data_IF_948086662465
#
_entry.id   IF_948086662465
#
_cell.length_a   1.000
_cell.length_b   1.000
_cell.length_c   1.000
_cell.angle_alpha   90.00
_cell.angle_beta   90.00
_cell.angle_gamma   90.00
#
_symmetry.space_group_name_H-M   'P 1'
#
loop_
_entity.id
_entity.type
_entity.pdbx_description
1 polymer ?
#
# COMPACT_ATOMS: atom_id res chain seq x y z
N UNK A 1 -14.60 -19.03 -15.27
CA UNK A 1 -14.87 -18.26 -14.28
C UNK A 1 -13.59 -17.41 -14.23
N UNK A 2 -13.65 -15.83 -14.28
CA UNK A 2 -12.48 -14.99 -14.49
C UNK A 2 -11.91 -15.08 -12.98
N UNK A 3 -10.28 -15.41 -13.14
CA UNK A 3 -9.36 -15.51 -12.15
C UNK A 3 -8.83 -14.16 -11.82
N UNK A 4 -9.27 -13.03 -11.16
CA UNK A 4 -8.86 -12.39 -10.88
C UNK A 4 -7.28 -12.10 -9.89
N UNK A 5 -7.64 -13.08 -9.34
CA UNK A 5 -6.03 -13.90 -8.58
C UNK A 5 -4.70 -13.34 -9.60
N UNK A 6 -5.42 -14.56 -10.45
CA UNK A 6 -4.08 -14.69 -11.66
C UNK A 6 -3.69 -13.71 -12.85
N UNK A 7 -4.61 -12.50 -12.59
CA UNK A 7 -4.45 -11.18 -13.23
C UNK A 7 -3.81 -10.68 -11.93
N UNK A 8 -4.02 -10.43 -11.03
CA UNK A 8 -3.04 -9.17 -10.15
C UNK A 8 -1.54 -9.99 -10.09
N UNK A 9 -1.45 -10.97 -9.97
CA UNK A 9 -0.28 -12.13 -9.74
C UNK A 9 0.88 -11.38 -11.23
N UNK A 10 0.19 -11.76 -12.30
CA UNK A 10 0.88 -11.34 -13.28
C UNK A 10 1.34 -9.64 -13.46
N UNK A 11 0.16 -8.83 -13.15
CA UNK A 11 0.14 -7.70 -13.23
C UNK A 11 1.37 -6.92 -12.25
N UNK A 12 1.58 -7.60 -10.87
CA UNK A 12 2.63 -7.23 -10.25
C UNK A 12 3.85 -7.66 -10.67
N UNK A 13 3.67 -9.32 -11.51
CA UNK A 13 5.22 -9.68 -11.79
C UNK A 13 5.46 -8.61 -12.77
N UNK A 14 4.97 -8.37 -14.01
CA UNK A 14 5.28 -7.28 -14.81
C UNK A 14 5.61 -5.95 -14.16
N UNK A 15 5.22 -5.12 -13.40
CA UNK A 15 5.39 -3.98 -12.91
C UNK A 15 6.36 -3.87 -12.26
N UNK A 16 6.76 -5.11 -11.41
CA UNK A 16 8.20 -4.99 -10.68
C UNK A 16 9.67 -5.38 -11.52
N UNK A 17 9.09 -5.80 -12.71
CA UNK A 17 10.02 -5.56 -13.63
C UNK A 17 10.45 -4.48 -14.72
N UNK A 18 9.85 -3.29 -14.44
CA UNK A 18 9.79 -2.30 -15.18
C UNK A 18 10.90 -1.05 -14.70
N UNK A 19 12.32 -1.27 -14.64
CA UNK A 19 12.93 -0.12 -14.06
C UNK A 19 12.60 1.22 -14.32
N UNK A 20 12.10 1.53 -15.42
CA UNK A 20 11.60 2.73 -15.95
C UNK A 20 9.85 3.54 -15.13
N UNK A 21 9.61 2.79 -14.51
CA UNK A 21 8.46 3.47 -14.14
C UNK A 21 8.53 4.73 -13.55
N UNK A 22 7.22 5.87 -13.89
CA UNK A 22 7.69 7.22 -13.26
C UNK A 22 6.79 7.39 -11.79
N UNK A 23 6.57 6.44 -11.69
CA UNK A 23 5.94 6.06 -9.98
C UNK A 23 7.35 5.83 -9.33
N UNK A 24 8.00 5.96 -9.68
CA UNK A 24 9.18 5.32 -8.69
C UNK A 24 10.09 6.43 -7.55
N UNK A 25 9.79 7.32 -7.74
CA UNK A 25 10.04 8.60 -6.67
C UNK A 25 8.82 8.36 -5.78
N UNK A 26 7.27 8.02 -6.10
CA UNK A 26 6.43 8.51 -5.26
C UNK A 26 6.38 7.12 -4.38
N UNK A 27 6.97 5.90 -4.86
CA UNK A 27 6.73 5.04 -3.84
C UNK A 27 8.18 4.92 -2.68
N UNK A 28 9.62 5.34 -3.44
CA UNK A 28 10.68 6.21 -2.95
C UNK A 28 10.39 6.88 -1.55
N UNK A 29 9.57 7.75 -1.59
CA UNK A 29 8.71 8.83 -0.80
C UNK A 29 8.21 7.70 0.43
N UNK A 30 6.88 7.01 -0.52
CA UNK A 30 5.90 6.17 0.69
C UNK A 30 7.20 5.14 1.09
N UNK A 31 8.30 4.40 1.15
CA UNK A 31 8.89 3.53 1.88
C UNK A 31 9.28 4.57 2.89
N UNK A 32 10.03 5.75 2.37
CA UNK A 32 10.50 6.43 3.48
C UNK A 32 9.90 6.81 4.78
N UNK A 33 8.44 7.21 3.77
CA UNK A 33 7.53 7.61 4.87
C UNK A 33 7.35 6.42 6.02
N UNK A 34 6.88 5.29 5.46
CA UNK A 34 6.70 4.10 6.25
C UNK A 34 7.73 3.86 7.11
N UNK A 35 9.02 3.52 6.80
CA UNK A 35 10.30 3.66 7.54
C UNK A 35 10.43 4.35 8.40
N UNK A 36 10.45 5.83 8.65
CA UNK A 36 10.26 6.95 9.25
C UNK A 36 9.73 7.36 10.31
N UNK A 37 8.28 6.50 9.94
CA UNK A 37 6.82 6.53 10.92
C UNK A 37 6.77 5.04 11.79
N UNK A 38 7.22 3.80 11.23
CA UNK A 38 7.34 2.60 11.85
C UNK A 38 8.02 2.66 13.44
N UNK A 39 7.42 2.78 14.28
CA UNK A 39 7.86 2.74 15.86
C UNK A 39 9.19 1.67 15.69
N UNK A 40 9.69 1.39 16.70
CA UNK A 40 10.76 0.64 17.21
C UNK A 40 10.05 -0.73 18.16
N UNK A 41 10.58 -1.75 17.32
CA UNK A 41 9.38 -3.40 17.57
C UNK A 41 10.59 -4.37 18.34
N UNK A 42 11.16 -4.29 19.03
CA UNK A 42 12.27 -4.71 19.91
C UNK A 42 11.07 -5.65 20.72
N UNK A 43 10.80 -7.32 20.49
CA UNK A 43 10.12 -8.17 21.32
C UNK A 43 8.73 -7.69 20.64
N UNK A 44 8.50 -7.05 20.06
CA UNK A 44 7.28 -6.68 19.09
C UNK A 44 6.51 -8.11 17.90
N UNK A 45 5.34 -8.28 17.45
CA UNK A 45 4.79 -8.75 16.57
C UNK A 45 4.63 -8.07 15.29
N UNK A 46 4.94 -8.39 14.29
CA UNK A 46 4.31 -6.99 13.22
C UNK A 46 3.85 -8.28 12.08
N UNK A 47 2.62 -7.76 11.32
CA UNK A 47 2.46 -8.77 10.30
C UNK A 47 2.51 -7.76 8.82
N UNK A 48 2.89 -8.13 8.20
CA UNK A 48 2.94 -7.35 6.54
C UNK A 48 1.44 -8.13 5.79
N UNK A 49 0.84 -7.50 5.18
CA UNK A 49 -0.09 -7.90 3.80
C UNK A 49 0.05 -7.49 2.86
N UNK A 50 0.11 -8.25 1.98
CA UNK A 50 0.66 -7.83 0.66
C UNK A 50 1.95 -7.51 0.53
N UNK A 51 3.25 -8.55 1.08
CA UNK A 51 4.42 -8.12 1.30
C UNK A 51 5.23 -8.18 0.13
N UNK A 52 5.16 -8.64 -0.98
CA UNK A 52 5.58 -8.13 -2.20
C UNK A 52 7.15 -9.29 -2.24
N UNK A 53 7.93 -8.40 -2.84
CA UNK A 53 9.20 -8.58 -2.79
C UNK A 53 9.70 -8.36 -1.17
N UNK A 54 9.12 -8.01 -0.12
CA UNK A 54 9.52 -7.69 1.09
C UNK A 54 9.98 -6.30 1.54
N UNK A 55 9.97 -5.44 0.99
CA UNK A 55 10.37 -4.08 1.42
C UNK A 55 9.83 -3.63 2.41
N UNK A 56 8.66 -3.98 2.86
CA UNK A 56 8.07 -3.35 3.89
C UNK A 56 8.24 -4.38 5.19
N UNK A 57 8.82 -5.64 5.29
CA UNK A 57 9.08 -6.98 5.80
C UNK A 57 10.33 -6.29 6.29
N UNK A 58 11.60 -5.94 5.67
CA UNK A 58 12.50 -5.95 5.33
C UNK A 58 13.05 -4.54 6.87
N UNK A 59 12.03 -3.52 6.48
CA UNK A 59 11.89 -1.88 7.52
C UNK A 59 11.51 -2.79 8.80
N UNK A 60 10.26 -3.49 9.02
CA UNK A 60 9.90 -4.07 10.01
C UNK A 60 11.19 -4.99 10.75
N UNK A 61 11.75 -5.89 9.85
CA UNK A 61 12.65 -6.33 10.42
C UNK A 61 14.05 -5.38 11.25
N UNK A 62 14.42 -4.23 10.74
CA UNK A 62 15.51 -3.68 10.66
C UNK A 62 14.68 -2.82 11.69
N UNK A 63 14.15 -2.60 12.38
CA UNK A 63 13.23 -2.25 13.54
C UNK A 63 13.00 -2.93 14.60
N UNK A 64 13.60 -4.18 14.88
CA UNK A 64 13.45 -4.80 15.57
C UNK A 64 11.91 -6.20 16.24
N UNK A 65 11.09 -6.04 15.00
CA UNK A 65 9.80 -6.83 15.22
C UNK A 65 10.19 -8.33 14.86
N UNK A 66 9.51 -9.13 15.29
CA UNK A 66 9.02 -10.86 14.65
C UNK A 66 7.86 -10.50 13.85
N UNK A 67 8.34 -10.68 12.08
CA UNK A 67 7.80 -10.47 11.53
C UNK A 67 6.89 -11.66 10.34
N UNK A 68 5.81 -11.52 10.33
CA UNK A 68 4.78 -12.79 9.62
C UNK A 68 4.70 -11.48 8.59
N UNK A 69 4.44 -12.45 7.33
CA UNK A 69 4.19 -12.26 6.13
C UNK A 69 3.02 -12.65 5.30
N UNK A 70 1.86 -12.59 4.68
CA UNK A 70 0.93 -13.10 3.61
C UNK A 70 1.00 -12.46 2.50
N UNK A 71 1.31 -13.56 1.79
CA UNK A 71 1.46 -12.85 0.14
C UNK A 71 0.81 -14.01 -0.54
N UNK A 72 0.12 -13.70 -1.88
CA UNK A 72 -0.80 -14.25 -2.61
C UNK A 72 0.73 -14.98 -4.08
N UNK A 73 1.58 -14.25 -4.40
CA UNK A 73 1.95 -14.85 -5.28
C UNK A 73 3.25 -15.61 -5.09
N UNK A 74 2.68 -16.95 -5.61
CA UNK A 74 3.57 -18.16 -5.07
C UNK A 74 5.31 -17.88 -5.45
N UNK A 75 5.68 -16.73 -6.52
CA UNK A 75 6.96 -16.51 -6.76
C UNK A 75 7.54 -15.32 -5.73
N UNK A 76 6.90 -14.49 -5.18
CA UNK A 76 7.32 -13.43 -3.86
C UNK A 76 7.10 -14.15 -2.82
N UNK A 77 6.12 -15.72 -2.50
CA UNK A 77 6.01 -16.03 -1.08
C UNK A 77 7.60 -17.05 -1.19
N UNK A 78 8.38 -17.80 -2.75
CA UNK A 78 9.45 -18.25 -2.68
C UNK A 78 10.50 -17.57 -2.48
N UNK A 79 10.86 -15.82 -2.82
CA UNK A 79 11.71 -15.08 -2.91
C UNK A 79 11.61 -14.43 -1.34
N UNK A 80 10.28 -14.55 -0.96
CA UNK A 80 10.35 -13.94 0.81
C UNK A 80 11.19 -14.79 2.20
N UNK A 81 10.80 -16.11 1.45
CA UNK A 81 11.06 -17.55 2.38
C UNK A 81 12.76 -17.62 2.73
N UNK A 82 13.54 -17.35 0.93
CA UNK A 82 14.89 -17.65 0.86
C UNK A 82 15.75 -16.27 1.26
N UNK A 83 14.90 -14.96 1.25
CA UNK A 83 15.35 -13.88 1.41
C UNK A 83 15.36 -13.60 3.07
N UNK A 84 14.32 -13.82 3.34
CA UNK A 84 14.16 -13.98 4.93
C UNK A 84 13.82 -14.78 5.23
N UNK A 85 14.45 -15.91 5.99
CA UNK A 85 14.42 -17.22 6.23
C UNK A 85 14.11 -16.85 7.87
N UNK A 86 14.09 -15.98 8.68
CA UNK A 86 13.66 -16.01 9.99
C UNK A 86 12.41 -15.07 10.06
N UNK A 87 11.90 -15.31 9.06
CA UNK A 87 10.15 -14.73 9.10
C UNK A 87 9.45 -15.68 8.93
N UNK A 88 8.16 -15.80 9.57
CA UNK A 88 6.91 -17.07 8.94
C UNK A 88 6.18 -16.22 7.60
N UNK A 89 6.15 -17.06 6.56
CA UNK A 89 5.44 -16.41 5.34
C UNK A 89 4.35 -17.52 5.31
N UNK A 90 3.00 -16.76 5.54
CA UNK A 90 1.66 -17.45 5.05
C UNK A 90 1.25 -17.07 3.78
N UNK A 91 1.06 -18.17 2.58
CA UNK A 91 0.89 -18.35 1.01
C UNK A 91 -0.35 -18.38 1.36
N UNK A 92 -1.29 -17.24 0.47
CA UNK A 92 -2.77 -16.61 0.26
C UNK A 92 -3.08 -15.83 0.12
N UNK A 93 -4.46 -15.57 0.22
CA UNK A 93 -5.28 -14.53 0.04
C UNK A 93 -5.86 -14.03 1.60
N UNK A 94 -5.14 -13.20 1.69
CA UNK A 94 -5.34 -12.64 3.33
C UNK A 94 -6.63 -12.67 3.97
N UNK A 95 -7.93 -12.24 3.45
CA UNK A 95 -9.32 -12.74 3.82
C UNK A 95 -9.75 -14.59 4.29
N UNK A 96 -8.75 -14.90 3.10
CA UNK A 96 -9.04 -16.87 3.29
C UNK A 96 -8.56 -17.51 4.28
N UNK A 97 -6.50 -17.23 4.57
CA UNK A 97 -5.65 -17.70 5.39
C UNK A 97 -6.36 -17.30 7.10
N UNK A 98 -6.01 -18.69 7.37
CA UNK A 98 -6.09 -18.00 9.11
C UNK A 98 -4.40 -17.89 9.70
N UNK A 99 -4.73 -16.83 10.03
CA UNK A 99 -3.41 -16.20 11.09
C UNK A 99 -3.68 -16.34 12.61
N UNK A 100 -2.57 -16.67 13.42
CA UNK A 100 -2.77 -17.17 14.94
C UNK A 100 -2.20 -15.74 15.56
N UNK A 101 -3.10 -16.21 16.98
CA UNK A 101 -2.41 -14.40 17.50
C UNK A 101 -2.76 -13.17 17.17
N UNK A 102 -2.15 -12.01 17.83
CA UNK A 102 -2.11 -10.77 17.67
C UNK A 102 -0.90 -10.00 17.32
N UNK A 103 -0.94 -8.74 16.80
CA UNK A 103 0.44 -8.18 16.32
C UNK A 103 0.46 -6.83 16.71
N UNK A 104 1.18 -6.20 16.95
CA UNK A 104 1.31 -4.79 17.90
C UNK A 104 1.03 -3.94 16.81
N UNK A 105 1.68 -4.27 15.63
CA UNK A 105 0.65 -3.70 14.12
C UNK A 105 0.79 -4.37 13.15
N UNK A 106 0.12 -3.89 12.14
CA UNK A 106 -0.39 -4.50 10.88
C UNK A 106 0.12 -3.24 10.19
N UNK A 107 0.36 -3.67 9.15
CA UNK A 107 0.82 -2.97 7.58
C UNK A 107 0.19 -3.13 6.41
N UNK A 108 0.13 -2.82 5.51
CA UNK A 108 -0.81 -3.36 3.86
C UNK A 108 -0.43 -2.32 3.06
N UNK A 109 0.75 -2.13 2.28
CA UNK A 109 1.38 -0.62 2.04
C UNK A 109 1.01 -1.36 0.67
N UNK A 110 0.41 -0.24 -0.57
CA UNK A 110 0.34 -1.24 -1.65
C UNK A 110 -0.98 -2.37 -2.13
N UNK A 111 -1.46 -2.64 -1.26
CA UNK A 111 -2.11 -3.21 -0.98
C UNK A 111 -4.15 -3.43 -0.97
N UNK A 112 -4.22 -2.05 -0.44
CA UNK A 112 -5.78 -1.96 -0.30
C UNK A 112 -6.92 -1.42 -1.66
N UNK A 113 -5.84 -0.84 -3.22
CA UNK A 113 -6.13 -0.94 -3.62
C UNK A 113 -6.41 -2.23 -5.11
N UNK A 114 -6.33 -3.29 -4.56
CA UNK A 114 -6.34 -4.65 -4.64
C UNK A 114 -8.07 -5.23 -4.47
N UNK A 115 -8.44 -4.38 -3.31
CA UNK A 115 -9.69 -4.71 -2.48
C UNK A 115 -10.84 -3.65 -3.26
N UNK A 116 -12.15 -4.34 -3.39
CA UNK A 116 -13.26 -4.07 -3.80
C UNK A 116 -13.87 -2.79 -2.23
N UNK A 117 -14.99 -2.47 -2.51
CA UNK A 117 -15.16 -1.87 -0.96
C UNK A 117 -15.65 -3.21 0.00
N UNK A 118 -16.31 -3.92 -0.34
CA UNK A 118 -16.80 -5.06 0.27
C UNK A 118 -15.78 -5.98 0.79
N UNK A 119 -14.41 -6.45 -0.06
CA UNK A 119 -13.03 -6.91 0.01
C UNK A 119 -12.58 -6.19 1.65
N UNK A 120 -12.79 -4.94 0.98
CA UNK A 120 -11.88 -4.06 2.15
C UNK A 120 -12.62 -4.04 3.37
N UNK A 121 -13.59 -3.86 3.67
CA UNK A 121 -14.70 -3.83 4.77
C UNK A 121 -14.49 -5.41 5.47
N UNK A 122 -13.87 -6.83 4.73
CA UNK A 122 -13.89 -7.66 5.58
C UNK A 122 -12.20 -8.02 5.99
N UNK A 123 -11.23 -6.92 4.97
CA UNK A 123 -10.20 -7.03 5.56
C UNK A 123 -9.63 -6.08 6.95
N UNK A 124 -10.34 -5.11 6.93
CA UNK A 124 -10.57 -4.81 7.76
C UNK A 124 -11.22 -5.05 8.97
N UNK A 125 -12.31 -5.75 9.21
CA UNK A 125 -13.05 -6.47 10.45
C UNK A 125 -11.78 -7.76 10.56
N UNK A 126 -11.22 -8.07 9.93
CA UNK A 126 -9.98 -8.96 10.12
C UNK A 126 -8.82 -8.43 10.79
N UNK A 127 -8.26 -7.38 10.52
CA UNK A 127 -7.63 -6.77 11.14
C UNK A 127 -7.69 -6.37 12.51
N UNK A 128 -8.72 -5.90 12.43
CA UNK A 128 -9.23 -5.03 13.88
C UNK A 128 -9.53 -6.48 15.14
N UNK A 129 -9.32 -7.80 14.46
CA UNK A 129 -9.25 -9.10 15.69
C UNK A 129 -8.02 -9.52 15.73
N UNK A 130 -7.05 -8.93 14.98
CA UNK A 130 -5.25 -9.06 15.07
C UNK A 130 -4.62 -7.71 15.41
N UNK A 131 -4.64 -7.04 15.53
CA UNK A 131 -4.21 -5.57 16.41
C UNK A 131 -4.94 -3.94 16.09
N UNK A 132 -4.55 -3.54 17.46
CA UNK A 132 -4.81 -2.28 17.45
C UNK A 132 -4.14 -1.13 16.66
N UNK A 133 -2.79 -1.39 15.80
CA UNK A 133 -2.14 -0.65 15.39
C UNK A 133 -2.33 -0.91 13.38
N UNK A 134 -2.79 0.00 12.78
CA UNK A 134 -2.67 -0.24 11.27
C UNK A 134 -2.20 0.80 10.61
N UNK A 135 -1.01 0.57 9.62
CA UNK A 135 -1.09 1.08 8.78
C UNK A 135 -1.00 0.80 7.17
N UNK A 136 -1.49 1.73 6.65
CA UNK A 136 -2.03 1.61 5.18
C UNK A 136 -1.75 2.61 4.55
N UNK A 137 -1.98 2.65 2.67
CA UNK A 137 -2.54 3.54 2.00
C UNK A 137 -2.98 3.18 0.77
N UNK A 138 -3.74 4.38 0.29
CA UNK A 138 -4.39 4.31 -0.74
C UNK A 138 -4.02 4.94 -2.05
N UNK A 139 -4.64 3.92 -2.91
CA UNK A 139 -4.52 5.11 -4.38
C UNK A 139 -5.57 6.21 -4.72
N UNK A 140 -5.57 7.57 -4.30
CA UNK A 140 -7.02 8.21 -4.01
C UNK A 140 -7.08 8.63 -5.60
N UNK A 141 -8.65 8.49 -5.54
CA UNK A 141 -9.30 8.77 -6.83
C UNK A 141 -9.10 10.64 -7.17
N UNK A 142 -9.11 11.07 -5.96
CA UNK A 142 -9.79 12.82 -5.56
C UNK A 142 -8.28 13.35 -6.24
N UNK A 143 -7.10 12.03 -6.92
CA UNK A 143 -5.65 13.09 -7.38
C UNK A 143 -5.78 13.43 -8.72
N UNK A 144 -4.96 14.01 -9.22
CA UNK A 144 -4.57 14.40 -10.66
C UNK A 144 -4.61 13.07 -11.64
N UNK A 145 -4.21 11.96 -10.84
CA UNK A 145 -3.37 11.05 -11.12
C UNK A 145 -4.55 10.16 -11.62
N UNK A 146 -5.94 9.79 -10.48
CA UNK A 146 -6.82 9.73 -10.28
C UNK A 146 -8.16 10.15 -11.62
N UNK A 147 -7.63 11.32 -11.36
CA UNK A 147 -9.30 12.10 -12.27
C UNK A 147 -8.18 11.74 -14.08
N UNK A 148 -6.75 11.61 -14.30
CA UNK A 148 -6.23 11.70 -15.52
C UNK A 148 -6.89 9.86 -16.09
N UNK A 149 -6.36 9.05 -14.89
CA UNK A 149 -6.58 7.83 -15.46
C UNK A 149 -7.85 7.26 -15.76
N UNK A 150 -8.99 7.88 -15.03
CA UNK A 150 -10.46 8.17 -15.26
C UNK A 150 -10.83 8.25 -16.96
N UNK A 151 -10.36 9.48 -16.97
CA UNK A 151 -10.35 10.10 -18.07
C UNK A 151 -10.24 9.70 -19.37
N UNK A 152 -8.83 8.62 -19.14
CA UNK A 152 -8.41 7.81 -20.38
C UNK A 152 -8.81 6.88 -20.68
N UNK A 153 -9.89 6.05 -19.50
CA UNK A 153 -10.08 5.08 -19.57
C UNK A 153 -9.77 4.14 -19.55
N UNK A 154 -8.06 4.12 -18.86
CA UNK A 154 -7.21 3.08 -18.25
C UNK A 154 -7.19 2.28 -17.06
N UNK A 155 -8.05 3.08 -15.80
CA UNK A 155 -8.46 1.94 -14.80
C UNK A 155 -9.10 0.72 -15.33
N UNK A 156 -7.49 -0.29 -14.74
CA UNK A 156 -7.79 -2.03 -14.50
C UNK A 156 -8.57 -2.25 -13.66
N UNK A 157 -9.13 -3.47 -14.29
CA UNK A 157 -10.27 -3.85 -13.63
C UNK A 157 -10.59 -4.70 -12.05
N UNK A 158 -9.51 -4.48 -11.40
CA UNK A 158 -9.04 -4.96 -10.80
C UNK A 158 -8.56 -4.11 -9.41
N UNK A 159 -8.02 -2.98 -10.06
CA UNK A 159 -7.45 -1.35 -9.33
C UNK A 159 -8.14 -0.73 -8.83
N UNK A 160 -8.70 -0.64 -7.93
CA UNK A 160 -9.51 0.16 -7.03
C UNK A 160 -9.33 1.02 -6.58
N UNK A 161 -10.00 2.70 -6.70
CA UNK A 161 -9.55 3.69 -6.31
C UNK A 161 -9.91 4.43 -4.75
N UNK A 162 -9.50 5.00 -3.94
CA UNK A 162 -10.52 5.56 -3.01
C UNK A 162 -10.57 6.72 -2.75
N UNK A 163 -11.64 7.63 -2.21
CA UNK A 163 -11.26 9.03 -1.35
C UNK A 163 -11.00 8.65 -0.50
N UNK A 164 -10.36 9.77 0.24
CA UNK A 164 -9.72 9.55 1.71
C UNK A 164 -10.71 9.40 2.49
N UNK A 165 -12.45 10.45 2.60
CA UNK A 165 -13.42 9.89 2.99
C UNK A 165 -13.98 8.69 2.98
N UNK A 166 -14.22 8.05 2.11
CA UNK A 166 -14.73 7.13 1.55
C UNK A 166 -13.78 5.80 2.52
N UNK A 167 -12.47 5.89 2.61
CA UNK A 167 -11.47 4.79 3.67
C UNK A 167 -11.23 5.60 5.02
N UNK A 168 -11.60 6.70 5.66
CA UNK A 168 -11.66 7.30 6.80
C UNK A 168 -13.26 6.73 7.42
N UNK A 169 -14.19 6.73 6.39
CA UNK A 169 -15.26 6.69 7.02
C UNK A 169 -15.45 4.93 7.50
N UNK A 170 -14.46 3.93 6.53
CA UNK A 170 -14.59 2.36 6.38
C UNK A 170 -14.03 2.13 7.63
N UNK A 171 -12.90 2.70 7.92
CA UNK A 171 -11.90 2.61 9.51
C UNK A 171 -12.65 2.82 10.54
N UNK A 172 -13.81 3.97 10.50
CA UNK A 172 -14.52 4.05 11.72
C UNK A 172 -15.52 3.27 11.69
N UNK A 173 -16.00 2.73 10.38
CA UNK A 173 -16.89 1.26 10.74
C UNK A 173 -16.15 0.11 11.54
N UNK A 174 -15.21 -0.13 11.48
CA UNK A 174 -14.08 -1.18 11.65
C UNK A 174 -13.43 -0.94 13.24
N UNK A 175 -14.30 0.05 14.20
CA UNK A 175 -13.43 0.82 15.24
C UNK A 175 -11.88 1.45 15.20
N UNK A 176 -12.05 1.90 14.17
CA UNK A 176 -10.02 2.66 13.74
C UNK A 176 -10.68 3.64 13.62
N UNK A 177 -9.56 4.63 14.43
CA UNK A 177 -9.61 5.89 14.40
C UNK A 177 -8.38 6.13 13.65
N UNK A 178 -8.04 7.06 12.36
CA UNK A 178 -7.20 7.68 11.78
C UNK A 178 -6.09 8.75 13.07
N UNK A 179 -4.80 8.65 13.31
CA UNK A 179 -4.06 8.99 14.16
C UNK A 179 -2.98 10.16 13.27
N UNK A 180 -2.70 9.48 12.24
CA UNK A 180 -1.87 10.42 11.03
C UNK A 180 -2.85 10.43 9.86
N UNK A 181 -2.12 11.21 9.25
CA UNK A 181 -2.44 10.91 7.29
C UNK A 181 -1.53 11.88 6.78
N UNK A 182 -1.08 11.28 5.80
CA UNK A 182 -0.58 12.42 4.75
C UNK A 182 -0.64 12.25 3.10
N UNK A 183 -0.68 12.90 2.38
CA UNK A 183 -0.62 12.68 0.75
C UNK A 183 0.97 12.68 0.80
N UNK A 184 1.04 11.70 -0.61
CA UNK A 184 2.41 11.94 -1.65
C UNK A 184 2.24 11.92 -2.62
N UNK A 185 3.07 12.47 -3.61
CA UNK A 185 3.19 12.78 -4.89
C UNK A 185 1.80 13.58 -4.97
N UNK A 186 1.55 14.66 -4.85
CA UNK A 186 0.65 16.02 -5.66
C UNK A 186 0.55 15.89 -6.73
N UNK A 187 2.14 16.30 -7.48
CA UNK A 187 2.65 16.16 -8.76
C UNK A 187 3.54 14.97 -8.70
N UNK A 188 2.32 13.61 -10.02
CA UNK A 188 2.46 12.46 -10.18
C UNK A 188 3.20 12.54 -11.66
N UNK A 189 4.75 12.87 -12.23
CA UNK A 189 5.48 12.61 -12.96
C UNK A 189 3.92 12.18 -14.55
N UNK A 190 3.12 12.57 -14.99
CA UNK A 190 2.40 12.00 -16.14
C UNK A 190 2.86 12.00 -17.39
N UNK A 191 2.95 10.48 -18.01
CA UNK A 191 3.01 10.83 -19.18
C UNK A 191 2.14 10.59 -20.23
N UNK A 192 1.73 11.83 -21.04
CA UNK A 192 0.60 11.98 -22.02
C UNK A 192 0.87 10.46 -22.61
N UNK A 193 1.14 9.80 -23.63
CA UNK A 193 0.24 8.41 -24.21
C UNK A 193 1.97 7.71 -23.45
N UNK A 194 1.38 6.12 -23.29
CA UNK A 194 2.18 4.98 -23.12
C UNK A 194 3.24 4.75 -23.85
N UNK A 195 3.37 5.44 -25.00
CA UNK A 195 4.28 5.36 -26.04
C UNK A 195 5.30 6.70 -26.07
N UNK A 196 4.62 7.44 -25.64
CA UNK A 196 5.30 9.03 -26.15
C UNK A 196 6.52 9.20 -24.40
N UNK A 197 7.29 9.75 -24.94
CA UNK A 197 8.54 9.34 -23.94
C UNK A 197 8.61 11.38 -23.45
N UNK A 198 7.68 11.99 -23.33
CA UNK A 198 7.01 13.41 -22.93
C UNK A 198 6.47 13.50 -21.24
N UNK A 199 7.27 13.58 -20.67
CA UNK A 199 6.55 14.21 -19.86
C UNK A 199 5.75 14.98 -19.12
N UNK A 200 4.53 15.29 -19.27
CA UNK A 200 3.98 16.53 -18.94
C UNK A 200 4.44 17.31 -17.46
N UNK A 201 4.68 16.65 -16.77
CA UNK A 201 5.31 17.01 -15.63
C UNK A 201 6.76 16.55 -15.50
N UNK A 202 7.90 17.15 -15.64
CA UNK A 202 9.32 16.58 -15.75
C UNK A 202 9.39 16.42 -13.94
N UNK A 203 10.66 15.60 -13.86
CA UNK A 203 10.44 14.94 -11.98
C UNK A 203 11.61 15.95 -11.88
N UNK A 204 11.75 16.84 -12.20
CA UNK A 204 12.66 17.78 -11.09
C UNK A 204 11.62 19.15 -10.33
N UNK A 205 10.50 19.03 -11.10
CA UNK A 205 9.18 19.88 -10.39
C UNK A 205 9.04 19.52 -9.76
N UNK A 206 8.16 18.02 -9.45
CA UNK A 206 7.85 16.98 -8.76
C UNK A 206 8.58 17.43 -7.76
N UNK A 207 10.17 16.85 -7.51
CA UNK A 207 10.66 16.99 -6.28
C UNK A 207 10.83 18.71 -5.50
N UNK A 208 10.43 19.23 -6.62
CA UNK A 208 10.45 20.71 -5.69
C UNK A 208 9.08 21.02 -5.25
N UNK A 209 8.30 20.48 -5.69
CA UNK A 209 6.45 20.77 -5.54
C UNK A 209 5.95 20.13 -4.32
N UNK A 210 6.47 18.68 -4.21
CA UNK A 210 5.32 17.41 -4.02
C UNK A 210 6.28 18.08 -2.12
N UNK A 211 7.59 17.84 -1.51
CA UNK A 211 7.64 18.05 -0.55
C UNK A 211 7.23 19.26 0.34
N UNK A 212 6.51 20.55 0.02
CA UNK A 212 5.61 21.38 0.05
C UNK A 212 4.00 20.79 0.11
N UNK A 213 3.80 20.73 -1.33
CA UNK A 213 2.22 20.37 -1.40
C UNK A 213 1.79 18.94 -0.66
N UNK A 214 2.44 18.28 -1.04
CA UNK A 214 1.74 16.70 0.15
C UNK A 214 1.38 17.05 1.31
N UNK A 215 2.18 18.56 1.72
CA UNK A 215 1.51 18.58 3.34
C UNK A 215 0.36 19.91 3.15
N UNK A 216 0.49 20.48 2.21
CA UNK A 216 -0.79 21.83 2.19
C UNK A 216 -1.67 20.82 1.80
N UNK A 217 -1.52 19.98 0.89
CA UNK A 217 -2.93 19.48 0.30
C UNK A 217 -3.02 18.03 -0.02
N UNK A 218 -3.05 17.40 1.30
CA UNK A 218 -2.94 15.81 1.29
C UNK A 218 -4.17 15.12 0.31
N UNK A 219 -5.42 15.49 0.30
CA UNK A 219 -6.32 15.13 0.16
C UNK A 219 -6.71 15.21 -1.86
N UNK A 220 -5.06 15.26 -2.05
CA UNK A 220 -5.32 15.62 -3.67
C UNK A 220 -4.43 15.10 -3.67
N UNK A 221 -3.24 14.38 -3.66
CA UNK A 221 -2.07 13.71 -3.97
C UNK A 221 -2.25 12.31 -4.21
N UNK A 222 -1.65 11.76 -5.06
CA UNK A 222 -1.58 10.10 -5.86
C UNK A 222 -2.15 9.31 -4.64
N UNK A 223 -1.42 9.30 -3.76
CA UNK A 223 -1.08 7.97 -2.69
C UNK A 223 -1.60 8.77 -1.39
N UNK A 224 -2.28 8.31 -0.64
CA UNK A 224 -3.15 8.74 0.81
C UNK A 224 -2.17 7.79 2.05
N UNK A 225 -1.68 8.46 2.69
CA UNK A 225 -1.11 7.43 4.03
C UNK A 225 -1.80 7.91 5.21
N UNK A 226 -2.04 6.48 6.12
CA UNK A 226 -2.47 6.70 7.06
C UNK A 226 -2.10 5.75 7.86
N UNK A 227 -2.41 5.92 9.43
CA UNK A 227 -2.33 5.47 10.59
C UNK A 227 -3.23 5.41 11.23
N UNK A 228 -3.93 4.10 11.53
CA UNK A 228 -5.10 4.16 12.45
C UNK A 228 -4.58 3.76 13.63
N UNK A 229 -5.23 3.86 14.85
CA UNK A 229 -5.67 2.93 16.03
C UNK A 229 -6.97 2.97 16.42
N UNK A 230 -7.16 1.59 17.02
CA UNK A 230 -8.67 1.07 17.49
C UNK A 230 -8.59 1.91 19.19
N UNK A 231 -9.51 2.05 19.45
CA UNK A 231 -10.00 2.40 21.11
C UNK A 231 -10.21 0.89 21.35
N UNK A 232 -9.40 0.56 22.53
CA UNK A 232 -9.48 -0.05 23.70
C UNK A 232 -10.72 0.10 24.44
#
# INVERSE_FOLDING_TARGET
>A
MYDIHNEIKRYYEEWWENPLDPRDIIFKELNKLVFERLPQGEGKRALDVGSGKGAIVSFLLQKGYQVTAVELNENFVMGLRERFPEIEVIEGDFNSVSINGTFDVVTAIEFIQNLDSEALRRFLRKVATLTDQLIINISNKNSLHGFWTAFRGFQKSFVYTYTPKEVEGILGETGFQVTYKRGIGLLTPITLLSNFRFKIIPSWLARIVNPIGDKIFPRVCHLYYLEAKRNS
#
